data_IF_131622867325
#
_entry.id   IF_131622867325
#
_cell.length_a   1.000
_cell.length_b   1.000
_cell.length_c   1.000
_cell.angle_alpha   90.00
_cell.angle_beta   90.00
_cell.angle_gamma   90.00
#
_symmetry.space_group_name_H-M   'P 1'
#
loop_
_entity.id
_entity.type
_entity.pdbx_description
1 polymer ?
#
# COMPACT_ATOMS: atom_id res chain seq x y z
N UNK A 1 -1.36 -1.91 15.95
CA UNK A 1 -2.25 -3.08 15.84
C UNK A 1 -1.94 -3.84 16.38
N UNK A 2 -3.10 -4.68 17.35
CA UNK A 2 -3.48 -5.65 18.30
C UNK A 2 -2.05 -7.02 17.89
N UNK A 3 -2.14 -7.55 18.61
CA UNK A 3 -1.32 -9.35 18.04
C UNK A 3 -2.57 -10.20 17.93
N UNK A 4 -2.49 -11.13 16.75
CA UNK A 4 -3.30 -11.89 16.16
C UNK A 4 -2.81 -11.94 14.35
N UNK A 5 -3.60 -12.58 13.98
CA UNK A 5 -3.70 -12.82 12.15
C UNK A 5 -4.12 -12.39 11.77
N UNK A 6 -3.85 -12.22 10.20
CA UNK A 6 -4.93 -10.90 9.44
C UNK A 6 -4.67 -11.02 8.28
N UNK A 7 -5.71 -11.03 7.55
CA UNK A 7 -5.57 -11.17 5.98
C UNK A 7 -5.58 -9.30 6.33
N UNK A 8 -4.99 -9.21 5.15
CA UNK A 8 -5.30 -7.43 4.00
C UNK A 8 -5.41 -7.45 2.67
N UNK A 9 -6.04 -6.52 2.12
CA UNK A 9 -6.19 -5.96 0.50
C UNK A 9 -5.88 -4.26 0.77
N UNK A 10 -4.68 -4.14 0.06
CA UNK A 10 -4.24 -2.65 0.22
C UNK A 10 -3.87 -2.44 -1.18
N UNK A 11 -4.22 -1.32 -1.33
CA UNK A 11 -4.01 -0.77 -3.05
C UNK A 11 -4.04 0.44 -3.32
N UNK A 12 -2.71 0.87 -3.65
CA UNK A 12 -2.16 2.72 -3.78
C UNK A 12 -2.11 2.34 -5.36
N UNK A 13 -2.59 4.14 -5.53
CA UNK A 13 -2.31 4.28 -7.24
C UNK A 13 -0.90 4.72 -7.38
N UNK A 14 -0.49 5.34 -8.45
CA UNK A 14 0.83 5.59 -8.75
C UNK A 14 0.70 6.81 -10.09
N UNK A 15 1.25 7.78 -10.18
CA UNK A 15 1.02 8.65 -11.57
C UNK A 15 2.19 9.07 -11.81
N UNK A 16 2.84 8.69 -13.39
CA UNK A 16 4.06 9.66 -13.76
C UNK A 16 5.26 9.15 -12.72
N UNK A 17 5.36 8.05 -11.91
CA UNK A 17 6.59 7.92 -11.07
C UNK A 17 7.53 6.46 -11.81
N UNK A 18 7.27 6.55 -12.76
CA UNK A 18 7.64 5.21 -13.59
C UNK A 18 7.78 3.73 -12.81
N UNK A 19 8.42 3.18 -12.65
CA UNK A 19 7.97 1.87 -11.39
C UNK A 19 8.48 2.00 -10.11
N UNK A 20 7.17 1.78 -9.37
CA UNK A 20 6.22 2.12 -8.10
C UNK A 20 5.86 0.28 -7.84
N UNK A 21 6.11 0.56 -5.95
CA UNK A 21 5.06 -0.81 -5.36
C UNK A 21 5.21 -0.64 -4.47
N UNK A 22 3.66 -0.77 -3.25
CA UNK A 22 3.62 -0.82 -2.07
C UNK A 22 4.38 -1.82 -0.89
N UNK A 23 4.55 -1.63 0.26
CA UNK A 23 4.77 -2.78 0.82
C UNK A 23 4.05 -2.53 2.03
N UNK A 24 3.69 -3.09 2.67
CA UNK A 24 3.42 -3.20 4.73
C UNK A 24 4.46 -3.49 5.20
N UNK A 25 4.88 -2.40 5.97
CA UNK A 25 5.76 -2.27 7.09
C UNK A 25 5.52 -2.44 8.51
N UNK A 26 6.12 -3.25 9.22
CA UNK A 26 6.23 -3.29 10.76
C UNK A 26 7.11 -2.24 10.96
N UNK A 27 7.17 -0.79 11.26
CA UNK A 27 8.02 0.37 11.56
C UNK A 27 8.32 -0.13 13.26
N UNK A 28 8.04 -1.27 14.46
CA UNK A 28 8.16 -1.64 15.46
C UNK A 28 9.87 -1.99 15.21
N UNK A 29 9.67 -3.04 14.56
CA UNK A 29 10.47 -4.01 13.92
C UNK A 29 11.55 -3.72 13.19
N UNK A 30 11.17 -2.86 12.26
CA UNK A 30 12.03 -2.73 10.89
C UNK A 30 12.05 -3.37 10.15
N UNK A 31 10.90 -4.35 9.87
CA UNK A 31 10.54 -5.41 8.60
C UNK A 31 9.63 -5.35 8.10
N UNK A 32 9.92 -5.34 6.71
CA UNK A 32 8.35 -5.71 5.91
C UNK A 32 7.88 -7.26 5.76
N UNK A 33 6.33 -6.84 6.59
CA UNK A 33 5.62 -8.02 6.16
C UNK A 33 4.99 -8.67 5.31
N UNK A 34 4.31 -7.47 4.33
CA UNK A 34 4.36 -8.13 2.66
C UNK A 34 4.21 -7.01 1.77
N UNK A 35 4.73 -7.66 0.63
CA UNK A 35 4.97 -6.80 -0.51
C UNK A 35 3.64 -7.02 -1.79
N UNK A 36 3.60 -5.47 -2.16
CA UNK A 36 2.30 -5.43 -3.40
C UNK A 36 3.14 -5.59 -5.03
N UNK A 37 2.23 -5.78 -5.75
CA UNK A 37 2.63 -5.77 -6.81
C UNK A 37 3.45 -4.77 -7.36
N UNK A 38 4.47 -4.95 -8.62
CA UNK A 38 5.16 -4.73 -9.53
C UNK A 38 4.93 -3.52 -9.96
N UNK A 39 4.49 -2.21 -10.33
CA UNK A 39 3.47 -1.77 -11.44
C UNK A 39 4.91 -0.54 -12.12
N UNK A 40 4.18 -0.17 -13.01
CA UNK A 40 4.67 1.46 -13.82
C UNK A 40 3.50 2.42 -14.43
N UNK A 41 4.28 3.57 -14.22
CA UNK A 41 3.41 4.35 -14.86
C UNK A 41 4.53 5.24 -15.96
N UNK A 42 4.09 5.47 -16.88
CA UNK A 42 5.25 6.52 -17.57
C UNK A 42 5.13 7.84 -17.08
N UNK A 43 6.40 8.72 -16.98
CA UNK A 43 6.44 9.82 -16.19
C UNK A 43 5.44 10.55 -17.30
N UNK A 44 5.34 10.51 -18.59
CA UNK A 44 4.63 11.42 -19.34
C UNK A 44 3.80 10.90 -19.57
N UNK A 45 3.16 9.54 -19.46
CA UNK A 45 1.66 9.01 -19.74
C UNK A 45 1.14 9.40 -19.08
N UNK A 46 -0.43 9.94 -19.36
CA UNK A 46 -1.35 10.30 -18.77
C UNK A 46 -2.61 8.98 -18.35
N UNK A 47 -1.35 8.27 -17.50
CA UNK A 47 -2.10 6.45 -16.96
C UNK A 47 -1.75 7.01 -15.78
N UNK A 48 -2.64 6.37 -15.01
CA UNK A 48 -2.79 5.85 -13.29
C UNK A 48 -2.51 4.28 -13.26
N UNK A 49 -1.94 3.62 -12.30
CA UNK A 49 -1.65 2.26 -12.34
C UNK A 49 -2.05 1.78 -10.93
N UNK A 50 -2.15 0.79 -10.65
CA UNK A 50 -2.13 0.80 -8.95
C UNK A 50 -1.61 -0.43 -8.24
N UNK A 51 -0.72 -0.52 -7.25
CA UNK A 51 -0.11 -1.28 -6.50
C UNK A 51 -1.12 -2.31 -5.95
N UNK A 52 -0.96 -3.41 -5.80
CA UNK A 52 -2.39 -3.94 -5.16
C UNK A 52 -1.11 -5.13 -4.28
N UNK A 53 -1.87 -5.28 -2.95
CA UNK A 53 -0.50 -5.81 -1.94
C UNK A 53 -1.90 -6.96 -0.95
N UNK A 54 -2.36 -8.02 -1.30
CA UNK A 54 -3.07 -9.22 -0.59
C UNK A 54 -2.56 -10.22 -0.32
N UNK A 55 -2.10 -10.00 0.61
CA UNK A 55 -1.90 -11.51 1.62
C UNK A 55 -2.15 -11.46 3.44
N UNK A 56 -1.55 -12.68 4.30
CA UNK A 56 -1.67 -12.81 5.45
C UNK A 56 -0.73 -12.84 6.16
N UNK A 57 -0.42 -12.48 7.56
CA UNK A 57 0.47 -12.13 8.27
C UNK A 57 0.13 -12.22 10.00
N UNK A 58 0.91 -12.71 10.82
CA UNK A 58 0.99 -12.16 12.52
C UNK A 58 1.39 -11.95 12.85
N UNK A 59 1.18 -11.42 13.82
CA UNK A 59 1.63 -9.89 15.04
C UNK A 59 1.85 -10.81 16.19
N UNK A 60 2.87 -11.16 16.82
CA UNK A 60 2.75 -12.20 17.97
C UNK A 60 2.67 -10.91 19.48
N UNK A 61 2.96 -9.56 18.80
CA UNK A 61 2.86 -8.54 20.06
C UNK A 61 2.08 -7.25 18.93
N UNK A 62 1.66 -6.24 20.29
CA UNK A 62 1.06 -4.96 19.56
C UNK A 62 2.39 -4.18 18.96
N UNK A 63 2.05 -4.20 17.49
CA UNK A 63 2.92 -3.15 16.74
C UNK A 63 2.41 -2.03 15.90
N UNK A 64 3.21 -1.46 15.53
CA UNK A 64 3.28 0.05 14.57
C UNK A 64 3.47 -0.41 13.00
N UNK A 65 2.02 -0.51 12.58
CA UNK A 65 2.34 -0.52 11.01
C UNK A 65 2.72 0.44 9.67
N UNK A 66 2.91 0.19 8.95
CA UNK A 66 2.67 1.58 7.63
C UNK A 66 2.82 0.90 6.62
N UNK A 67 2.24 1.70 5.58
CA UNK A 67 1.63 1.34 4.29
C UNK A 67 3.26 1.96 3.63
N UNK A 68 4.34 1.92 2.89
CA UNK A 68 5.08 2.24 2.34
C UNK A 68 5.02 2.33 0.87
N UNK A 69 5.11 3.37 0.13
CA UNK A 69 4.84 3.29 -0.84
C UNK A 69 6.45 3.96 -1.82
N UNK A 70 7.13 3.21 -2.40
CA UNK A 70 8.43 3.33 -3.42
C UNK A 70 8.04 3.74 -4.62
N UNK A 71 8.61 4.77 -5.17
CA UNK A 71 8.50 5.17 -6.74
C UNK A 71 10.04 5.71 -6.62
N UNK A 72 10.47 4.98 -8.97
CA UNK A 72 11.05 5.44 -9.17
C UNK A 72 12.03 6.68 -9.27
N UNK A 73 10.66 7.42 -9.85
CA UNK A 73 10.76 8.93 -10.29
C UNK A 73 9.85 9.53 -9.19
N UNK A 74 10.34 11.03 -8.87
CA UNK A 74 9.96 11.80 -7.96
C UNK A 74 8.47 12.87 -8.63
N UNK A 75 7.60 12.59 -8.87
CA UNK A 75 6.35 13.72 -9.53
C UNK A 75 6.11 14.81 -8.21
N UNK A 76 5.90 15.81 -8.32
CA UNK A 76 5.30 16.60 -7.33
C UNK A 76 3.79 16.68 -7.55
N UNK A 77 3.22 16.80 -6.63
CA UNK A 77 1.88 17.23 -6.20
C UNK A 77 1.06 15.63 -6.94
N UNK A 78 1.42 15.02 -7.82
CA UNK A 78 0.72 14.05 -8.03
C UNK A 78 0.68 12.21 -8.36
N UNK A 79 2.35 12.29 -7.49
CA UNK A 79 3.39 10.96 -8.11
C UNK A 79 2.56 9.67 -6.51
N UNK A 80 1.98 10.27 -6.05
CA UNK A 80 0.83 9.15 -4.99
C UNK A 80 -0.46 9.04 -6.17
N UNK A 81 -1.00 10.14 -6.70
CA UNK A 81 -1.89 9.39 -7.58
C UNK A 81 -2.81 10.97 -8.52
N UNK A 82 -3.22 11.29 -9.31
CA UNK A 82 -3.67 12.25 -9.89
C UNK A 82 -5.49 12.13 -9.15
N UNK A 83 -5.52 13.49 -8.59
CA UNK A 83 -6.79 14.03 -8.14
C UNK A 83 -8.13 13.76 -9.05
N UNK A 84 -9.85 13.44 -8.71
CA UNK A 84 -10.06 13.70 -9.75
C UNK A 84 -11.01 15.27 -10.02
N UNK A 85 -10.74 15.50 -8.71
CA UNK A 85 -11.32 17.18 -8.11
C UNK A 85 -12.78 16.95 -7.77
N UNK A 86 -13.44 15.80 -7.96
CA UNK A 86 -15.23 16.61 -7.63
C UNK A 86 -15.63 15.87 -6.86
N UNK A 87 -14.64 15.00 -5.07
CA UNK A 87 -15.18 15.16 -4.33
C UNK A 87 -13.71 14.96 -3.52
N UNK A 88 -13.48 14.10 -2.10
CA UNK A 88 -12.50 13.81 -1.43
C UNK A 88 -11.87 12.38 -2.51
N UNK A 89 -10.31 12.62 -2.53
CA UNK A 89 -9.72 11.90 -3.58
C UNK A 89 -9.01 10.87 -2.15
N UNK A 90 -9.59 9.39 -2.19
CA UNK A 90 -8.97 7.94 -1.45
C UNK A 90 -8.10 8.08 -2.58
N UNK A 91 -6.61 8.13 -1.85
CA UNK A 91 -5.28 7.50 -2.83
C UNK A 91 -5.09 6.06 -2.39
N UNK A 92 -4.86 5.97 -1.13
CA UNK A 92 -4.53 4.63 -0.59
C UNK A 92 -5.93 4.07 0.13
N UNK A 93 -6.34 2.74 -0.24
CA UNK A 93 -7.24 1.85 0.67
C UNK A 93 -6.59 1.07 1.13
N UNK A 94 -6.83 0.51 2.50
CA UNK A 94 -5.86 -0.75 3.15
C UNK A 94 -7.14 -0.88 4.38
N UNK A 95 -7.43 -2.32 4.11
CA UNK A 95 -8.05 -3.33 4.55
C UNK A 95 -7.55 -4.28 5.18
N UNK A 96 -7.75 -4.85 6.59
CA UNK A 96 -7.76 -5.41 7.00
C UNK A 96 -8.95 -6.37 8.16
N UNK A 97 -8.33 -7.82 7.57
CA UNK A 97 -9.68 -8.54 9.19
C UNK A 97 -8.74 -9.52 9.13
N UNK A 98 -9.44 -9.73 10.52
CA UNK A 98 -9.14 -10.41 11.80
C UNK A 98 -9.11 -11.95 11.24
N UNK A 99 -8.88 -12.92 11.16
CA UNK A 99 -8.69 -13.72 11.20
C UNK A 99 -9.73 -14.62 12.83
N UNK A 100 -10.16 -15.16 13.08
CA UNK A 100 -11.06 -15.90 14.12
C UNK A 100 -10.45 -17.39 13.97
N UNK A 101 -9.85 -17.93 14.87
CA UNK A 101 -9.94 -19.34 15.11
C UNK A 101 -11.01 -20.04 14.14
N UNK A 102 -11.39 -20.76 13.64
CA UNK A 102 -12.43 -22.13 13.52
C UNK A 102 -12.48 -22.68 15.38
N UNK A 103 -13.52 -22.73 15.59
CA UNK A 103 -14.19 -22.84 17.24
C UNK A 103 -14.16 -24.79 17.08
#
# INVERSE_FOLDING_TARGET
MSPGTYRCLISAPAYHVHNHTIRLQNVSDATTLLVGTAEMTWSDGYVQTRSLLAGRFTLAAEKTLEIQHRCSVTTSNTGFGMATGYQDNIYTLAEFWRELEAE
#
